data_IF_611892156082
#
_entry.id   IF_611892156082
#
_cell.length_a   1.000
_cell.length_b   1.000
_cell.length_c   1.000
_cell.angle_alpha   90.00
_cell.angle_beta   90.00
_cell.angle_gamma   90.00
#
_symmetry.space_group_name_H-M   'P 1'
#
loop_
_entity.id
_entity.type
_entity.pdbx_description
1 polymer ?
#
# COMPACT_ATOMS: atom_id res chain seq x y z
N UNK A 1 -27.14 -0.41 -10.51
CA UNK A 1 -27.15 -1.00 -9.05
C UNK A 1 -26.42 0.41 -8.45
N UNK A 2 -26.81 1.03 -7.07
CA UNK A 2 -26.83 2.41 -6.63
C UNK A 2 -25.53 1.69 -5.50
N UNK A 3 -24.15 1.53 -5.67
CA UNK A 3 -23.17 1.35 -4.83
C UNK A 3 -23.45 2.65 -3.76
N UNK A 4 -23.30 2.80 -2.60
CA UNK A 4 -23.46 3.86 -1.60
C UNK A 4 -21.84 4.61 -1.50
N UNK A 5 -21.84 5.86 -1.31
CA UNK A 5 -20.41 6.40 -0.89
C UNK A 5 -18.87 6.04 -0.40
N UNK A 6 -19.63 4.87 1.07
CA UNK A 6 -18.79 4.09 1.39
C UNK A 6 -18.12 3.04 0.93
N UNK A 7 -19.29 2.10 0.04
CA UNK A 7 -19.30 1.05 -0.11
C UNK A 7 -18.41 0.47 -1.31
N UNK A 8 -17.70 1.63 -2.21
CA UNK A 8 -16.32 1.15 -2.94
C UNK A 8 -15.24 1.71 -2.11
N UNK A 9 -15.02 2.46 -1.08
CA UNK A 9 -13.93 2.72 -0.51
C UNK A 9 -13.90 1.42 1.00
N UNK A 10 -14.64 0.65 1.34
CA UNK A 10 -14.51 -0.39 1.45
C UNK A 10 -14.30 -2.18 0.77
N UNK A 11 -15.05 -1.96 -0.25
CA UNK A 11 -14.68 -2.79 -1.15
C UNK A 11 -13.54 -2.69 -2.10
N UNK A 12 -12.66 -1.51 -2.16
CA UNK A 12 -11.23 -1.34 -2.65
C UNK A 12 -10.20 -1.70 -1.35
N UNK A 13 -10.56 -1.48 -0.29
CA UNK A 13 -10.10 -1.91 1.05
C UNK A 13 -10.24 -3.04 1.59
N UNK A 14 -11.01 -4.07 0.58
CA UNK A 14 -11.11 -5.10 1.06
C UNK A 14 -10.54 -5.75 -0.66
N UNK A 15 -10.80 -5.13 -1.96
CA UNK A 15 -10.21 -5.67 -2.72
C UNK A 15 -8.47 -5.56 -2.71
N UNK A 16 -8.10 -4.49 -1.53
CA UNK A 16 -6.77 -4.94 -1.42
C UNK A 16 -5.84 -6.21 -0.91
N UNK A 17 -7.51 -7.19 -0.90
CA UNK A 17 -7.22 -8.73 -0.30
C UNK A 17 -7.67 -9.56 -1.59
N UNK A 18 -6.68 -11.03 -2.14
CA UNK A 18 -7.17 -12.10 -2.92
C UNK A 18 -5.80 -12.87 -3.01
N UNK A 19 -5.93 -13.82 -3.10
CA UNK A 19 -4.84 -14.95 -3.22
C UNK A 19 -3.84 -15.29 -4.32
N UNK A 20 -3.30 -16.30 -5.24
CA UNK A 20 -2.32 -16.59 -5.90
C UNK A 20 -2.09 -15.80 -7.05
N UNK A 21 -0.98 -16.04 -7.83
CA UNK A 21 0.28 -17.63 -8.48
C UNK A 21 1.30 -16.78 -8.22
N UNK A 22 2.67 -17.84 -8.50
CA UNK A 22 4.11 -17.10 -8.88
C UNK A 22 4.10 -16.67 -10.40
N UNK A 23 4.73 -15.76 -10.48
CA UNK A 23 5.57 -14.67 -10.83
C UNK A 23 6.39 -13.83 -10.26
N UNK A 24 7.39 -13.62 -10.14
CA UNK A 24 8.23 -12.63 -9.40
C UNK A 24 7.54 -11.47 -9.55
N UNK A 25 7.26 -10.94 -8.51
CA UNK A 25 6.36 -9.71 -8.58
C UNK A 25 7.10 -8.18 -9.24
N UNK A 26 6.76 -8.05 -10.36
CA UNK A 26 7.29 -7.72 -11.61
C UNK A 26 8.07 -6.01 -10.99
N UNK A 27 9.80 -6.12 -10.87
CA UNK A 27 10.04 -4.52 -11.02
C UNK A 27 9.51 -3.70 -11.41
N UNK A 28 9.07 -2.56 -10.91
CA UNK A 28 8.64 -1.57 -12.07
C UNK A 28 7.07 -1.91 -11.93
N UNK A 29 6.28 -2.61 -11.57
CA UNK A 29 4.81 -2.91 -12.21
C UNK A 29 3.84 -1.65 -11.56
N UNK A 30 4.27 -0.74 -11.24
CA UNK A 30 3.33 0.42 -10.58
C UNK A 30 3.12 0.23 -9.16
N UNK A 31 3.16 -1.02 -8.36
CA UNK A 31 2.43 -1.19 -6.89
C UNK A 31 2.73 -0.46 -5.97
N UNK A 32 3.93 0.49 -5.67
CA UNK A 32 3.74 1.68 -4.79
C UNK A 32 3.20 2.90 -5.39
N UNK A 33 3.53 2.91 -6.51
CA UNK A 33 2.75 4.06 -7.07
C UNK A 33 1.18 4.02 -6.54
N UNK A 34 0.67 2.76 -6.57
CA UNK A 34 -1.07 2.53 -7.06
C UNK A 34 -1.23 2.80 -4.87
N UNK A 35 -0.15 2.38 -4.24
CA UNK A 35 -0.39 2.52 -2.82
C UNK A 35 -0.46 4.77 -2.40
N UNK A 36 0.17 4.96 -3.16
CA UNK A 36 0.79 6.20 -2.79
C UNK A 36 -0.52 7.29 -3.66
N UNK A 37 -1.18 6.59 -4.21
CA UNK A 37 -2.19 7.21 -4.65
C UNK A 37 -3.56 6.95 -4.35
N UNK A 38 -3.74 5.63 -4.17
CA UNK A 38 -4.68 5.39 -2.85
C UNK A 38 -4.78 6.35 -1.51
N UNK A 39 -3.57 6.47 -1.38
CA UNK A 39 -3.53 7.14 0.10
C UNK A 39 -3.52 8.66 -0.29
N UNK A 40 -3.69 9.18 -1.31
CA UNK A 40 -3.86 10.61 -2.11
C UNK A 40 -5.70 10.58 -2.16
N UNK A 41 -6.65 9.39 -2.41
CA UNK A 41 -7.65 9.55 -2.54
C UNK A 41 -8.54 10.02 -1.46
N UNK A 42 -9.81 11.03 -1.95
CA UNK A 42 -10.63 12.25 -0.98
C UNK A 42 -11.26 11.15 -0.50
N UNK A 43 -11.95 9.77 -1.01
CA UNK A 43 -12.91 8.81 -0.42
C UNK A 43 -11.75 8.03 0.66
N UNK A 44 -11.01 7.41 0.63
CA UNK A 44 -10.21 6.17 1.58
C UNK A 44 -9.31 7.45 1.69
N UNK A 45 -9.26 8.68 2.26
CA UNK A 45 -8.78 9.80 3.54
C UNK A 45 -9.65 10.22 3.87
N UNK A 46 -11.10 10.62 3.68
CA UNK A 46 -11.52 11.21 4.29
C UNK A 46 -12.84 9.63 5.35
N UNK A 47 -12.55 8.16 4.97
CA UNK A 47 -13.09 6.98 5.65
C UNK A 47 -12.13 7.03 6.96
N UNK A 48 -10.45 7.01 6.55
CA UNK A 48 -9.68 6.73 7.22
C UNK A 48 -9.54 8.14 8.70
N UNK A 49 -10.28 9.39 8.18
CA UNK A 49 -10.20 10.47 9.27
C UNK A 49 -9.11 11.23 9.09
N UNK A 50 -8.31 10.88 7.64
CA UNK A 50 -7.01 11.62 7.70
C UNK A 50 -5.80 11.04 8.03
N UNK A 51 -6.00 10.28 8.96
CA UNK A 51 -5.25 8.98 9.91
C UNK A 51 -4.55 8.11 8.61
N UNK A 52 -3.92 8.13 7.98
CA UNK A 52 -2.89 7.57 6.52
C UNK A 52 -1.36 7.58 6.91
N UNK A 53 -0.36 6.56 7.95
CA UNK A 53 0.68 6.06 8.03
C UNK A 53 1.24 5.46 6.82
N UNK A 54 2.54 6.43 5.78
CA UNK A 54 2.96 5.03 4.91
C UNK A 54 4.33 5.05 5.19
N UNK A 55 4.90 3.72 4.90
CA UNK A 55 6.44 3.12 5.62
C UNK A 55 6.93 2.73 4.75
N UNK A 56 8.05 2.74 3.86
CA UNK A 56 8.80 1.59 3.02
C UNK A 56 9.78 1.22 4.34
N UNK A 57 9.57 -0.26 4.02
CA UNK A 57 10.35 -1.23 5.12
C UNK A 57 11.51 -1.57 4.23
N UNK A 58 12.13 -1.74 3.18
CA UNK A 58 13.11 -2.13 2.78
C UNK A 58 13.77 -3.42 2.93
N UNK A 59 14.95 -3.92 2.45
CA UNK A 59 15.61 -5.41 2.53
C UNK A 59 16.33 -5.08 3.84
N UNK A 60 16.68 -4.18 4.68
CA UNK A 60 17.30 -4.21 6.24
C UNK A 60 16.84 -3.15 6.77
N UNK A 61 14.95 -3.19 7.24
CA UNK A 61 14.71 -2.29 8.18
C UNK A 61 15.45 -2.36 9.50
N UNK A 62 15.25 -0.89 9.82
CA UNK A 62 15.21 -0.79 11.57
C UNK A 62 13.57 -1.10 11.70
N UNK A 63 13.82 -2.56 12.35
CA UNK A 63 12.29 -2.64 12.71
C UNK A 63 11.86 -2.10 13.93
N UNK A 64 12.99 -1.54 14.78
CA UNK A 64 12.67 -1.34 16.20
C UNK A 64 11.83 0.47 16.13
N UNK A 65 12.70 1.17 15.05
CA UNK A 65 12.37 2.49 14.78
C UNK A 65 11.01 2.48 13.91
N UNK A 66 10.80 1.11 12.76
CA UNK A 66 9.63 1.17 12.15
C UNK A 66 8.29 1.27 13.25
N UNK A 67 8.57 0.12 14.10
CA UNK A 67 7.38 -0.29 15.04
C UNK A 67 7.50 1.09 16.37
N UNK A 68 8.26 1.85 16.68
CA UNK A 68 8.03 2.95 17.19
C UNK A 68 7.36 3.85 16.61
N UNK A 69 7.32 3.98 15.10
CA UNK A 69 6.84 4.80 14.50
C UNK A 69 5.21 4.32 14.33
N UNK A 70 4.92 3.06 14.18
CA UNK A 70 3.51 2.65 13.94
C UNK A 70 2.71 2.74 15.34
N UNK A 71 3.67 2.40 16.72
CA UNK A 71 2.79 2.84 17.80
C UNK A 71 3.02 3.86 17.73
N UNK A 72 3.39 5.11 18.01
CA UNK A 72 3.10 6.79 17.88
C UNK A 72 2.21 7.02 17.11
N UNK A 73 2.19 6.47 16.27
CA UNK A 73 0.93 7.06 15.01
C UNK A 73 -0.21 6.49 15.15
N UNK A 74 -0.16 5.40 15.74
CA UNK A 74 -1.54 4.23 16.27
C UNK A 74 -2.20 4.95 17.56
N UNK A 75 -1.19 5.39 18.23
CA UNK A 75 -1.28 5.86 20.14
C UNK A 75 -1.46 7.36 19.93
N UNK A 76 -1.65 7.94 18.86
CA UNK A 76 -1.64 9.12 18.76
C UNK A 76 -0.49 10.35 19.49
N UNK A 77 0.56 9.79 19.42
CA UNK A 77 1.65 10.13 20.75
C UNK A 77 2.86 10.21 19.67
N UNK A 78 3.10 11.03 18.41
CA UNK A 78 3.95 10.74 17.74
C UNK A 78 5.55 11.47 18.79
N UNK A 79 5.45 12.08 19.50
CA UNK A 79 6.99 12.18 20.29
C UNK A 79 7.63 10.92 20.95
N UNK A 80 6.97 9.89 21.11
CA UNK A 80 7.22 8.40 21.23
C UNK A 80 8.02 7.77 20.11
N UNK A 81 7.68 8.36 18.76
CA UNK A 81 8.52 7.72 17.95
C UNK A 81 9.84 7.82 17.70
N UNK A 82 10.63 8.85 18.78
CA UNK A 82 11.81 8.93 18.24
C UNK A 82 12.58 8.43 20.08
N UNK A 83 12.21 7.94 20.61
CA UNK A 83 12.67 7.52 22.20
C UNK A 83 13.24 6.51 22.04
N UNK A 84 14.22 5.86 21.46
CA UNK A 84 15.17 4.83 21.82
C UNK A 84 14.86 3.92 22.69
N UNK A 85 13.91 3.81 23.78
CA UNK A 85 14.01 3.33 24.99
C UNK A 85 12.57 3.53 25.70
N UNK A 86 11.62 2.76 25.04
CA UNK A 86 10.62 2.54 26.07
C UNK A 86 10.08 0.91 25.54
N UNK A 87 9.82 0.25 26.42
CA UNK A 87 9.08 -1.14 26.86
C UNK A 87 7.58 -0.82 26.03
N UNK A 88 7.57 -1.78 24.91
CA UNK A 88 6.23 -2.18 24.30
C UNK A 88 5.19 -2.62 25.23
N UNK A 89 4.39 -2.41 25.69
CA UNK A 89 3.65 -2.89 26.61
C UNK A 89 3.15 -4.30 26.02
N UNK A 90 3.40 -5.02 26.66
CA UNK A 90 2.03 -6.27 26.45
C UNK A 90 0.51 -5.84 27.01
N UNK A 91 -0.06 -5.46 26.85
CA UNK A 91 -1.08 -5.12 27.53
C UNK A 91 -2.27 -3.98 26.56
N UNK A 92 -3.75 -4.67 26.69
CA UNK A 92 -4.80 -3.48 26.32
C UNK A 92 -4.43 -2.31 26.22
N UNK A 93 -4.23 -1.30 24.96
CA UNK A 93 -4.97 -0.15 24.70
C UNK A 93 -6.04 0.13 25.16
N UNK A 94 -6.92 0.56 26.64
CA UNK A 94 -8.10 1.22 26.52
C UNK A 94 -8.39 2.89 25.91
N UNK A 95 -8.19 2.88 24.62
CA UNK A 95 -9.19 4.01 24.23
C UNK A 95 -10.90 3.49 23.30
N UNK A 96 -11.43 5.08 24.06
CA UNK A 96 -13.43 4.89 23.49
C UNK A 96 -13.14 4.79 22.24
N UNK A 97 -13.39 3.57 21.24
CA UNK A 97 -13.20 3.61 19.88
C UNK A 97 -14.87 3.42 19.62
N UNK A 98 -14.40 4.30 18.32
CA UNK A 98 -16.12 3.99 17.51
C UNK A 98 -16.12 3.28 16.58
N UNK A 99 -17.39 2.99 16.09
CA UNK A 99 -17.48 1.92 15.74
C UNK A 99 -16.93 1.67 14.18
N UNK A 100 -15.49 1.95 13.48
CA UNK A 100 -14.64 1.56 12.48
C UNK A 100 -13.48 1.65 12.95
N UNK A 101 -12.71 1.17 11.57
CA UNK A 101 -11.18 1.50 11.66
C UNK A 101 -11.14 2.89 11.49
N UNK A 102 -10.18 3.59 12.52
CA UNK A 102 -10.04 5.32 12.51
C UNK A 102 -8.52 5.22 11.46
N UNK A 103 -7.87 4.24 11.35
CA UNK A 103 -6.04 4.72 10.93
C UNK A 103 -6.03 3.35 9.38
N UNK A 104 -5.24 3.79 8.80
CA UNK A 104 -4.68 3.05 7.67
C UNK A 104 -3.45 3.21 7.97
N UNK A 105 -2.46 2.17 8.28
CA UNK A 105 -0.76 1.99 8.01
C UNK A 105 -0.86 1.28 6.60
N UNK A 106 0.31 1.95 6.11
CA UNK A 106 0.76 1.18 4.63
C UNK A 106 1.93 1.01 4.80
N UNK A 107 2.74 -0.36 4.82
CA UNK A 107 4.07 -0.95 4.68
C UNK A 107 4.07 -1.80 3.36
N UNK A 108 5.38 -0.55 2.67
CA UNK A 108 6.03 -0.44 1.05
C UNK A 108 7.08 -1.31 1.30
N UNK A 109 7.09 -2.23 -0.03
CA UNK A 109 8.54 -3.15 -0.32
C UNK A 109 9.08 -3.91 1.31
N UNK A 110 7.93 -4.20 1.90
CA UNK A 110 7.88 -5.89 2.41
C UNK A 110 9.25 -7.16 1.78
N UNK A 111 9.76 -7.63 2.35
CA UNK A 111 10.76 -8.48 2.05
C UNK A 111 10.15 -9.48 2.56
N UNK A 112 9.96 -9.64 3.56
CA UNK A 112 9.29 -11.06 4.27
C UNK A 112 8.67 -11.56 5.07
N UNK A 113 7.96 -12.40 5.57
CA UNK A 113 6.55 -12.74 6.86
C UNK A 113 7.31 -12.53 8.06
N UNK A 114 8.63 -13.11 8.28
CA UNK A 114 8.78 -12.71 9.88
C UNK A 114 9.14 -10.92 9.93
N UNK A 115 9.64 -10.20 8.98
CA UNK A 115 9.34 -8.87 9.47
C UNK A 115 7.91 -8.22 9.48
N UNK A 116 7.18 -8.40 8.14
CA UNK A 116 5.88 -8.76 7.98
C UNK A 116 5.31 -8.66 9.91
N UNK A 117 5.23 -9.62 9.95
CA UNK A 117 4.69 -10.25 11.60
C UNK A 117 5.47 -9.65 12.69
N UNK A 118 6.62 -8.98 12.93
CA UNK A 118 7.31 -7.88 13.55
C UNK A 118 6.34 -6.27 13.23
N UNK A 119 5.99 -5.79 12.74
CA UNK A 119 5.14 -4.96 12.16
C UNK A 119 3.86 -4.94 12.44
N UNK A 120 3.12 -6.37 12.44
CA UNK A 120 1.64 -5.83 12.97
C UNK A 120 1.36 -6.06 14.20
N UNK A 121 0.62 -4.87 14.68
CA UNK A 121 0.07 -5.12 16.31
C UNK A 121 -1.33 -5.63 15.87
N UNK A 122 -1.56 -6.45 16.85
CA UNK A 122 -3.02 -6.81 17.87
C UNK A 122 -3.74 -5.72 18.10
N UNK A 123 -4.23 -5.00 17.58
CA UNK A 123 -5.08 -4.17 18.47
C UNK A 123 -6.00 -3.43 17.66
N UNK A 124 -7.62 -3.24 17.97
CA UNK A 124 -8.90 -3.12 17.38
C UNK A 124 -7.75 -1.58 16.58
N UNK A 125 -9.34 -1.53 15.40
CA UNK A 125 -9.48 -0.04 14.67
C UNK A 125 -8.41 0.48 13.69
N UNK A 126 -7.63 -0.51 13.41
CA UNK A 126 -6.31 0.01 11.93
C UNK A 126 -6.22 -0.74 11.20
N UNK A 127 -6.44 -0.65 10.16
CA UNK A 127 -5.94 -1.79 8.49
C UNK A 127 -4.59 -1.43 8.33
N UNK A 128 -4.22 -2.52 7.58
CA UNK A 128 -3.02 -2.65 6.92
C UNK A 128 -2.91 -2.87 5.91
N UNK A 129 -2.38 -2.30 4.66
CA UNK A 129 -2.20 -2.08 3.64
C UNK A 129 -0.67 -2.67 3.50
N UNK A 130 -0.24 -3.88 2.57
CA UNK A 130 0.57 -4.85 2.81
C UNK A 130 1.35 -4.21 0.94
N UNK A 131 2.31 -3.57 0.69
CA UNK A 131 3.28 -4.13 -0.65
C UNK A 131 4.15 -4.97 -0.43
N UNK A 132 4.23 -5.80 -1.25
CA UNK A 132 5.45 -6.65 -1.47
C UNK A 132 5.35 -7.54 -2.71
N UNK A 133 6.57 -8.14 -3.25
CA UNK A 133 7.42 -8.57 -4.31
C UNK A 133 6.68 -10.12 -4.03
N UNK A 134 6.65 -10.49 -2.75
CA UNK A 134 6.17 -11.63 -2.50
C UNK A 134 4.66 -12.13 -2.00
N UNK A 135 4.48 -13.09 -2.32
CA UNK A 135 2.65 -13.34 -1.50
C UNK A 135 3.05 -13.89 -0.19
N UNK A 136 2.67 -13.58 0.78
CA UNK A 136 2.57 -13.92 2.26
C UNK A 136 1.10 -14.62 2.33
N UNK A 137 1.53 -15.65 3.84
CA UNK A 137 0.04 -16.59 3.86
C UNK A 137 -1.16 -15.91 4.19
N UNK A 138 -2.26 -16.41 3.61
CA UNK A 138 -3.64 -16.22 4.11
C UNK A 138 -3.62 -16.37 5.70
N UNK A 139 -3.00 -16.77 6.41
CA UNK A 139 -2.71 -16.84 8.23
C UNK A 139 -2.87 -15.36 8.68
N UNK A 140 -2.03 -14.65 8.07
CA UNK A 140 -1.41 -13.23 8.84
C UNK A 140 -2.10 -11.97 8.14
N UNK A 141 -2.32 -12.00 6.65
CA UNK A 141 -2.59 -11.36 5.39
C UNK A 141 -4.11 -11.65 5.24
N UNK A 142 -5.62 -11.22 5.36
CA UNK A 142 -6.35 -11.38 5.45
C UNK A 142 -6.54 -11.84 3.78
N UNK A 143 -6.64 -11.78 2.52
CA UNK A 143 -6.00 -11.63 2.15
C UNK A 143 -5.33 -10.58 1.02
N UNK A 144 -4.38 -10.50 -0.15
CA UNK A 144 -3.68 -9.71 -0.96
C UNK A 144 -4.46 -8.83 -2.18
N UNK A 145 -3.30 -7.90 -2.59
CA UNK A 145 -3.90 -7.33 -3.96
C UNK A 145 -2.50 -7.67 -5.31
N UNK A 146 -2.92 -8.16 -6.46
CA UNK A 146 -2.36 -8.69 -7.72
C UNK A 146 -2.49 -7.29 -8.47
N UNK A 147 -1.46 -6.64 -8.71
CA UNK A 147 -1.26 -5.42 -9.74
C UNK A 147 -1.09 -5.71 -11.55
N UNK A 148 -1.97 -5.96 -12.37
CA UNK A 148 -1.89 -6.51 -13.66
C UNK A 148 -1.04 -5.53 -14.16
N UNK A 149 -0.38 -6.57 -15.16
CA UNK A 149 0.53 -5.49 -16.57
C UNK A 149 -0.49 -4.96 -17.35
N UNK A 150 0.16 -3.67 -17.30
CA UNK A 150 -0.57 -3.01 -18.63
C UNK A 150 -0.99 -3.76 -20.13
N UNK A 151 -1.73 -3.51 -20.65
CA UNK A 151 -2.40 -4.29 -22.03
C UNK A 151 -1.11 -3.29 -22.87
N UNK A 152 -0.76 -3.67 -23.87
CA UNK A 152 -0.29 -3.25 -25.58
C UNK A 152 -0.30 -1.53 -25.27
N UNK A 153 -1.79 -1.50 -25.52
CA UNK A 153 -2.06 0.16 -25.46
C UNK A 153 -1.99 0.51 -24.14
N UNK A 154 -2.50 0.51 -23.47
CA UNK A 154 -2.27 1.27 -21.86
C UNK A 154 -0.58 1.44 -21.83
N UNK A 155 0.44 0.11 -22.07
CA UNK A 155 1.78 0.95 -22.09
C UNK A 155 2.12 1.58 -23.34
N UNK A 156 1.73 1.46 -24.15
CA UNK A 156 2.12 2.30 -25.15
C UNK A 156 1.39 3.85 -24.75
N UNK A 157 0.16 3.82 -24.52
CA UNK A 157 -0.38 5.37 -23.87
C UNK A 157 0.26 5.63 -22.90
N UNK A 158 0.81 5.30 -22.06
CA UNK A 158 1.83 5.78 -20.96
C UNK A 158 3.06 5.76 -20.90
N UNK A 159 3.65 5.55 -22.46
CA UNK A 159 5.49 5.42 -22.70
C UNK A 159 4.72 7.05 -23.67
N UNK A 160 3.83 7.06 -24.55
CA UNK A 160 3.87 8.38 -25.14
C UNK A 160 3.24 9.60 -24.32
N UNK A 161 2.65 9.15 -23.40
CA UNK A 161 2.42 10.64 -22.69
C UNK A 161 3.59 10.94 -21.42
N UNK A 162 4.52 9.96 -21.34
CA UNK A 162 6.06 10.06 -20.21
C UNK A 162 7.01 11.04 -21.15
N UNK A 163 6.97 10.17 -22.42
CA UNK A 163 8.16 10.87 -23.67
C UNK A 163 7.45 12.06 -24.23
N UNK A 164 6.37 12.04 -24.41
CA UNK A 164 5.80 12.91 -25.33
C UNK A 164 4.50 13.91 -25.28
N UNK A 165 3.78 13.66 -23.70
CA UNK A 165 2.97 14.76 -23.06
C UNK A 165 1.43 14.26 -23.68
N UNK A 166 1.81 13.30 -24.45
CA UNK A 166 0.60 12.79 -25.34
C UNK A 166 -0.26 11.30 -25.43
N UNK A 167 -1.52 11.22 -25.33
CA UNK A 167 -1.50 9.35 -25.14
C UNK A 167 -1.01 8.53 -26.58
N UNK A 168 -0.38 8.80 -27.48
CA UNK A 168 -0.71 8.38 -28.96
C UNK A 168 0.90 8.74 -29.05
N UNK A 169 1.64 8.33 -29.86
CA UNK A 169 2.90 8.59 -31.08
C UNK A 169 2.56 9.57 -32.00
N UNK A 170 3.31 10.55 -31.42
CA UNK A 170 3.24 12.12 -32.26
C UNK A 170 4.29 11.66 -33.76
N UNK A 171 3.19 12.44 -34.44
CA UNK A 171 3.23 12.37 -36.14
C UNK A 171 5.11 12.51 -36.47
N UNK A 172 5.34 13.28 -35.38
CA UNK A 172 7.41 13.05 -35.81
C UNK A 172 7.87 11.99 -35.42
N UNK A 173 7.80 11.22 -34.49
CA UNK A 173 8.02 9.91 -33.99
C UNK A 173 8.04 9.15 -34.99
N UNK A 174 8.73 7.83 -34.53
CA UNK A 174 8.98 6.77 -35.60
C UNK A 174 8.62 5.61 -34.72
N UNK A 175 7.27 5.16 -35.45
CA UNK A 175 6.24 4.32 -34.61
C UNK A 175 7.13 2.92 -34.55
N UNK A 176 7.81 2.62 -35.65
CA UNK A 176 8.81 1.29 -35.45
C UNK A 176 9.55 1.36 -33.96
N UNK A 177 10.25 2.37 -33.85
CA UNK A 177 10.80 2.68 -32.46
C UNK A 177 10.62 2.56 -31.45
N UNK A 178 9.37 3.13 -31.29
CA UNK A 178 8.13 3.29 -29.97
C UNK A 178 8.02 1.75 -29.72
N UNK A 179 7.58 1.15 -31.24
CA UNK A 179 6.91 -0.85 -30.89
C UNK A 179 8.10 -1.38 -30.22
N UNK A 180 9.36 -1.42 -30.37
CA UNK A 180 10.32 -2.04 -30.25
C UNK A 180 11.14 -1.31 -28.71
N UNK A 181 10.61 -0.55 -28.07
CA UNK A 181 10.78 0.15 -26.75
C UNK A 181 9.73 -0.67 -25.97
N UNK A 182 8.57 -1.25 -26.29
CA UNK A 182 7.27 -1.52 -25.54
C UNK A 182 7.31 -3.11 -25.27
N UNK A 183 7.26 -3.43 -26.22
CA UNK A 183 7.50 -5.40 -26.58
C UNK A 183 9.46 -5.73 -26.11
#
# INVERSE_FOLDING_TARGET
MKIGAGGWVEEAVKRMEVEEEASLGIIGSGKTTLANEICKDNQVRSYFNERILFLTVSQSPDIQQLRARIWGFLTGNEAMGYTNNLFIPHGKLQCEWGSGPQTLVVLDDVWSLPILEQLIFRIPTYKTLVVSRFRFSTTVVHEVYKVELLSEDESLSLFCHSAFGQTSIPPTANESLVKQVIN
#
